data_IF_387705166165
#
_entry.id   IF_387705166165
#
_cell.length_a   1.000
_cell.length_b   1.000
_cell.length_c   1.000
_cell.angle_alpha   90.00
_cell.angle_beta   90.00
_cell.angle_gamma   90.00
#
_symmetry.space_group_name_H-M   'P 1'
#
loop_
_entity.id
_entity.type
_entity.pdbx_description
1 polymer ?
#
# COMPACT_ATOMS: atom_id res chain seq x y z
N UNK A 1 -0.08 23.58 28.95
CA UNK A 1 -0.18 22.34 27.85
C UNK A 1 1.32 23.05 26.86
N UNK A 2 1.18 24.20 26.36
CA UNK A 2 2.52 24.63 25.44
C UNK A 2 3.85 24.45 26.28
N UNK A 3 4.12 24.71 27.43
CA UNK A 3 5.58 24.56 27.65
C UNK A 3 5.92 22.92 27.68
N UNK A 4 5.16 22.16 27.82
CA UNK A 4 5.34 20.71 27.99
C UNK A 4 5.64 20.27 26.68
N UNK A 5 5.18 20.13 25.62
CA UNK A 5 5.11 20.32 24.29
C UNK A 5 6.43 20.90 23.77
N UNK A 6 6.73 22.24 24.32
CA UNK A 6 8.07 22.57 23.39
C UNK A 6 9.13 21.83 24.34
N UNK A 7 9.12 21.49 25.36
CA UNK A 7 10.06 20.84 26.36
C UNK A 7 10.51 19.71 25.30
N UNK A 8 9.52 18.78 24.90
CA UNK A 8 8.98 17.15 24.33
C UNK A 8 10.09 17.41 22.88
N UNK A 9 9.53 18.65 22.13
CA UNK A 9 10.24 19.29 20.98
C UNK A 9 11.64 19.17 21.27
N UNK A 10 11.98 19.44 21.72
CA UNK A 10 13.85 20.37 22.23
C UNK A 10 14.25 19.00 22.53
N UNK A 11 13.88 17.85 23.20
CA UNK A 11 14.39 16.59 23.67
C UNK A 11 14.66 15.90 22.28
N UNK A 12 13.52 15.92 21.39
CA UNK A 12 13.55 15.00 20.32
C UNK A 12 14.38 16.00 19.42
N UNK A 13 14.57 16.66 19.09
CA UNK A 13 15.38 17.54 18.21
C UNK A 13 17.02 17.37 18.73
N UNK A 14 16.94 17.52 20.11
CA UNK A 14 18.64 17.07 20.27
C UNK A 14 18.74 15.64 20.47
N UNK A 15 17.85 14.48 20.34
CA UNK A 15 18.45 13.01 20.17
C UNK A 15 18.97 13.30 18.31
N UNK A 16 18.14 13.96 17.85
CA UNK A 16 18.47 13.70 16.50
C UNK A 16 19.93 14.67 15.94
N UNK A 17 19.99 15.81 16.77
CA UNK A 17 21.56 16.45 16.57
C UNK A 17 22.95 15.45 16.92
N UNK A 18 22.38 14.44 17.93
CA UNK A 18 23.10 13.89 18.62
C UNK A 18 23.67 12.15 17.81
N UNK A 19 22.09 12.27 17.08
CA UNK A 19 22.13 10.44 17.15
C UNK A 19 23.49 10.19 15.61
N UNK A 20 23.91 9.53 15.65
CA UNK A 20 25.25 8.86 14.69
C UNK A 20 24.49 8.47 13.86
N UNK A 21 24.72 9.17 12.16
CA UNK A 21 24.15 9.29 11.30
C UNK A 21 24.24 6.97 11.25
N UNK A 22 25.73 6.80 11.27
CA UNK A 22 26.23 5.42 10.74
C UNK A 22 25.43 4.16 11.91
N UNK A 23 24.56 5.27 12.69
CA UNK A 23 23.68 4.01 13.18
C UNK A 23 22.54 3.19 12.77
N UNK A 24 22.05 4.17 12.02
CA UNK A 24 21.07 3.87 11.06
C UNK A 24 21.63 3.02 10.31
N UNK A 25 22.61 2.93 9.52
CA UNK A 25 23.21 2.15 8.67
C UNK A 25 23.93 0.68 9.14
N UNK A 26 24.26 0.48 10.01
CA UNK A 26 24.65 -0.30 10.87
C UNK A 26 23.46 -1.26 11.38
N UNK A 27 22.03 -0.76 11.79
CA UNK A 27 21.22 -1.18 12.11
C UNK A 27 20.43 -1.68 10.72
N UNK A 28 20.68 -1.55 9.59
CA UNK A 28 19.86 -1.94 8.10
C UNK A 28 20.67 -2.78 7.86
N UNK A 29 21.87 -2.94 7.35
CA UNK A 29 22.85 -4.38 7.13
C UNK A 29 22.44 -5.03 7.90
N UNK A 30 22.45 -4.84 9.31
CA UNK A 30 22.33 -6.12 10.41
C UNK A 30 21.06 -6.86 9.77
N UNK A 31 19.92 -6.10 9.46
CA UNK A 31 18.63 -6.34 9.17
C UNK A 31 18.69 -7.08 8.07
N UNK A 32 19.33 -6.78 7.23
CA UNK A 32 18.77 -7.16 5.71
C UNK A 32 20.53 -8.21 5.53
N UNK A 33 20.81 -8.60 6.46
CA UNK A 33 22.07 -10.04 6.86
C UNK A 33 21.20 -10.82 7.16
N UNK A 34 19.84 -10.69 7.89
CA UNK A 34 19.24 -11.94 8.52
C UNK A 34 18.48 -12.26 7.61
N UNK A 35 18.83 -14.15 7.34
CA UNK A 35 18.10 -15.06 6.86
C UNK A 35 17.20 -15.53 7.27
N UNK A 36 16.66 -15.21 8.70
CA UNK A 36 15.48 -16.15 9.66
C UNK A 36 14.65 -14.84 9.62
N UNK A 37 14.09 -14.63 11.58
CA UNK A 37 13.19 -14.08 11.47
C UNK A 37 14.19 -12.86 12.63
N UNK A 38 13.18 -11.54 12.43
CA UNK A 38 14.01 -10.68 13.76
C UNK A 38 12.52 -10.66 14.82
N UNK A 39 13.67 -10.86 16.07
CA UNK A 39 12.46 -10.69 17.05
C UNK A 39 13.03 -9.59 17.64
N UNK A 40 12.19 -8.46 18.10
CA UNK A 40 12.36 -7.42 18.96
C UNK A 40 11.77 -7.89 20.46
N UNK A 41 12.63 -7.03 21.38
CA UNK A 41 12.38 -7.68 22.76
C UNK A 41 12.67 -6.51 23.47
N UNK A 42 12.13 -6.38 24.58
CA UNK A 42 11.81 -5.43 25.74
C UNK A 42 11.22 -5.65 27.15
N UNK A 43 11.20 -4.61 28.41
CA UNK A 43 10.44 -5.04 29.20
C UNK A 43 9.40 -4.03 29.62
N UNK A 44 8.48 -3.83 29.77
CA UNK A 44 7.52 -2.78 30.11
C UNK A 44 7.29 -1.88 29.05
N UNK A 45 7.33 -0.50 29.59
CA UNK A 45 7.49 0.62 28.22
C UNK A 45 8.12 0.11 26.59
N UNK A 46 9.54 -0.37 26.65
CA UNK A 46 10.66 -0.19 25.89
C UNK A 46 10.27 -2.07 25.50
N UNK A 47 9.40 -2.63 26.24
CA UNK A 47 8.46 -4.06 25.43
C UNK A 47 7.52 -3.77 24.67
N UNK A 48 6.76 -3.01 24.32
CA UNK A 48 5.31 -2.46 24.10
C UNK A 48 5.83 -1.42 22.69
N UNK A 49 7.13 -0.89 23.06
CA UNK A 49 8.09 0.26 21.87
C UNK A 49 8.18 -1.68 20.68
N UNK A 50 9.11 -2.56 21.39
CA UNK A 50 9.62 -3.48 20.71
C UNK A 50 8.36 -4.65 19.36
N UNK A 51 7.10 -4.68 20.71
CA UNK A 51 5.99 -4.81 19.68
C UNK A 51 5.57 -4.37 18.48
N UNK A 52 5.92 -3.01 19.03
CA UNK A 52 4.70 -1.71 17.91
C UNK A 52 6.05 -2.12 16.58
N UNK A 53 7.28 -2.24 16.98
CA UNK A 53 7.49 -2.23 16.01
C UNK A 53 8.15 -3.47 14.76
N UNK A 54 8.28 -4.54 15.49
CA UNK A 54 7.31 -5.92 15.23
C UNK A 54 6.47 -5.82 14.25
N UNK A 55 5.64 -5.14 14.34
CA UNK A 55 4.05 -4.87 14.09
C UNK A 55 4.60 -4.53 12.44
N UNK A 56 5.32 -3.22 12.86
CA UNK A 56 5.70 -2.25 11.68
C UNK A 56 6.16 -2.68 10.36
N UNK A 57 7.87 -3.66 10.93
CA UNK A 57 9.13 -4.50 10.29
C UNK A 57 7.80 -5.35 9.33
N UNK A 58 6.51 -6.32 10.23
CA UNK A 58 6.16 -7.51 9.53
C UNK A 58 5.26 -6.46 8.02
N UNK A 59 4.77 -5.68 8.67
CA UNK A 59 3.96 -4.84 7.51
C UNK A 59 4.71 -4.49 6.11
N UNK A 60 6.08 -4.47 6.64
CA UNK A 60 6.84 -4.21 5.31
C UNK A 60 7.49 -5.51 4.66
N UNK A 61 6.97 -6.46 4.88
CA UNK A 61 7.59 -8.00 4.44
C UNK A 61 8.63 -8.55 4.97
N UNK A 62 8.76 -7.43 6.08
CA UNK A 62 10.27 -8.30 7.21
C UNK A 62 9.40 -9.03 7.92
N UNK A 63 9.90 -10.05 8.29
CA UNK A 63 9.71 -11.50 9.40
C UNK A 63 10.24 -11.24 10.51
N UNK A 64 9.04 -10.49 11.40
CA UNK A 64 9.62 -9.81 12.76
C UNK A 64 8.30 -10.00 13.66
N UNK A 65 8.92 -10.41 14.80
CA UNK A 65 7.84 -10.48 16.07
C UNK A 65 8.56 -9.90 17.40
N UNK A 66 7.52 -9.92 18.34
CA UNK A 66 8.15 -9.75 19.58
C UNK A 66 8.14 -11.05 20.32
N UNK A 67 9.38 -11.10 20.86
CA UNK A 67 9.92 -12.04 22.40
C UNK A 67 9.31 -11.55 23.68
N UNK A 68 8.84 -11.94 24.23
CA UNK A 68 8.62 -11.27 25.72
C UNK A 68 9.80 -12.51 26.49
N UNK A 69 10.34 -11.34 26.97
CA UNK A 69 11.45 -11.80 28.05
C UNK A 69 11.43 -12.89 28.96
N UNK A 70 10.33 -12.49 29.58
CA UNK A 70 9.59 -13.55 30.35
C UNK A 70 9.13 -15.04 30.15
N UNK A 71 8.32 -14.56 28.86
CA UNK A 71 7.63 -16.36 28.02
C UNK A 71 9.54 -16.97 27.85
N UNK A 72 10.14 -15.77 27.16
CA UNK A 72 11.51 -16.72 26.54
C UNK A 72 12.39 -17.67 27.42
N UNK A 73 12.51 -16.87 28.90
CA UNK A 73 12.63 -17.80 29.94
C UNK A 73 12.42 -18.88 30.53
N UNK A 74 11.26 -19.04 30.28
CA UNK A 74 10.20 -20.46 30.12
C UNK A 74 9.75 -20.93 28.73
N UNK A 75 10.73 -20.83 27.97
CA UNK A 75 10.64 -22.27 27.17
C UNK A 75 10.39 -21.48 25.46
N UNK A 76 9.78 -20.61 25.48
CA UNK A 76 9.70 -19.43 24.14
C UNK A 76 11.39 -19.08 23.67
N UNK A 77 11.90 -19.33 23.81
CA UNK A 77 13.16 -19.46 23.48
C UNK A 77 13.57 -20.26 22.30
N UNK A 78 12.84 -21.49 22.64
CA UNK A 78 12.72 -22.62 21.68
C UNK A 78 12.40 -22.26 20.21
N UNK A 79 11.27 -20.95 19.77
CA UNK A 79 11.26 -20.67 18.78
C UNK A 79 12.29 -20.55 18.15
N UNK A 80 13.49 -19.70 18.46
CA UNK A 80 14.09 -19.06 17.93
C UNK A 80 15.48 -19.94 17.42
N UNK A 81 16.15 -19.66 16.16
CA UNK A 81 17.07 -20.35 15.26
C UNK A 81 18.85 -19.74 15.25
N UNK A 82 19.33 -20.22 14.85
CA UNK A 82 21.10 -19.83 14.51
C UNK A 82 21.14 -18.46 13.35
N UNK A 83 19.67 -18.89 12.89
CA UNK A 83 19.71 -17.53 11.32
C UNK A 83 18.95 -16.18 11.94
N UNK A 84 18.31 -16.79 13.23
CA UNK A 84 17.83 -15.13 13.56
C UNK A 84 18.29 -13.92 13.78
N UNK A 85 17.75 -12.71 14.30
CA UNK A 85 18.28 -11.66 14.96
C UNK A 85 17.59 -11.08 15.72
N UNK A 86 18.25 -11.04 17.19
CA UNK A 86 17.18 -10.52 18.56
C UNK A 86 18.03 -9.52 18.68
N UNK A 87 16.59 -8.30 18.41
CA UNK A 87 16.98 -6.98 18.72
C UNK A 87 16.27 -6.61 20.03
N UNK A 88 16.85 -6.23 21.20
CA UNK A 88 17.03 -6.07 22.43
C UNK A 88 16.87 -4.32 22.63
N UNK A 89 15.66 -3.93 23.38
CA UNK A 89 15.04 -2.48 23.34
C UNK A 89 15.19 -2.37 24.92
N UNK A 90 15.84 -1.45 24.91
CA UNK A 90 16.50 -1.33 26.69
C UNK A 90 16.59 0.49 26.88
N UNK A 91 16.26 1.42 28.17
CA UNK A 91 16.65 2.26 28.16
C UNK A 91 18.26 2.39 29.01
N UNK A 92 18.41 1.16 30.11
CA UNK A 92 19.64 1.69 31.03
C UNK A 92 20.54 0.42 30.21
N UNK A 93 20.42 -0.59 29.63
CA UNK A 93 20.95 -1.54 29.18
C UNK A 93 21.12 -2.77 30.14
N UNK A 94 20.60 -2.62 31.25
CA UNK A 94 20.80 -3.26 32.45
C UNK A 94 19.67 -4.01 33.29
N UNK A 95 18.52 -4.34 32.09
CA UNK A 95 17.26 -5.10 32.50
C UNK A 95 17.84 -6.13 32.94
N UNK A 96 17.47 -6.86 33.91
CA UNK A 96 17.84 -8.52 34.68
C UNK A 96 17.13 -9.14 33.50
N UNK A 97 15.91 -9.39 32.79
CA UNK A 97 15.78 -10.17 32.39
C UNK A 97 16.25 -10.79 30.90
N UNK A 98 16.42 -9.42 30.90
CA UNK A 98 17.01 -9.15 29.25
C UNK A 98 18.57 -9.64 29.11
N UNK A 99 19.33 -9.67 30.68
CA UNK A 99 21.05 -9.46 30.80
C UNK A 99 20.83 -11.69 30.63
N UNK A 100 19.94 -11.76 31.12
CA UNK A 100 19.36 -13.77 31.19
C UNK A 100 19.19 -14.02 29.88
N UNK A 101 18.78 -13.35 29.31
CA UNK A 101 17.98 -13.57 27.44
C UNK A 101 19.46 -13.80 26.88
N UNK A 102 20.30 -12.58 26.91
CA UNK A 102 21.67 -12.59 25.99
C UNK A 102 22.20 -13.03 26.35
N UNK A 103 22.49 -14.14 27.94
CA UNK A 103 23.44 -15.04 27.31
C UNK A 103 22.90 -16.05 27.03
N UNK A 104 21.40 -16.66 27.20
CA UNK A 104 21.16 -18.02 26.67
C UNK A 104 21.07 -17.62 24.81
N UNK A 105 20.94 -16.40 24.24
CA UNK A 105 21.20 -16.26 22.99
C UNK A 105 22.71 -16.72 22.73
N UNK A 106 23.34 -15.68 23.05
CA UNK A 106 25.08 -15.82 22.91
C UNK A 106 25.57 -17.42 22.99
N UNK A 107 24.93 -18.21 23.78
CA UNK A 107 25.22 -19.41 24.09
C UNK A 107 24.70 -20.09 22.65
N UNK A 108 23.63 -19.81 22.08
CA UNK A 108 23.46 -20.60 20.76
C UNK A 108 23.74 -20.04 19.63
N UNK A 109 24.24 -19.12 19.37
CA UNK A 109 25.00 -18.54 18.53
C UNK A 109 24.10 -17.36 17.67
N UNK A 110 23.48 -17.04 18.41
CA UNK A 110 22.13 -16.25 17.84
C UNK A 110 22.38 -15.01 17.76
N UNK A 111 22.21 -14.12 15.93
CA UNK A 111 22.84 -12.68 16.18
C UNK A 111 21.89 -11.78 16.93
N UNK A 112 22.39 -10.91 17.63
CA UNK A 112 22.16 -9.59 18.48
C UNK A 112 22.07 -8.31 18.40
N UNK A 113 21.24 -7.99 18.73
CA UNK A 113 21.62 -6.53 18.18
C UNK A 113 20.66 -5.23 19.89
N UNK A 114 21.60 -4.35 20.04
CA UNK A 114 21.09 -3.61 21.19
C UNK A 114 20.86 -1.85 20.81
N UNK A 115 19.60 -1.61 21.33
CA UNK A 115 19.17 -0.39 21.40
C UNK A 115 18.93 0.16 22.47
N UNK A 116 20.31 1.02 22.95
CA UNK A 116 19.60 1.64 24.38
C UNK A 116 20.16 3.20 24.48
N UNK A 117 19.73 3.89 25.38
CA UNK A 117 19.79 5.05 25.45
C UNK A 117 20.87 5.35 26.51
N UNK A 118 21.29 4.52 26.94
CA UNK A 118 22.61 4.99 27.95
C UNK A 118 23.78 3.75 27.72
N UNK A 119 24.82 4.47 27.80
CA UNK A 119 26.44 3.75 27.51
C UNK A 119 26.66 3.22 28.92
N UNK A 120 27.22 2.03 28.30
CA UNK A 120 27.81 1.09 29.34
C UNK A 120 27.24 0.10 30.04
N UNK A 121 26.06 0.13 30.13
CA UNK A 121 24.75 -1.23 30.52
C UNK A 121 25.53 -2.68 29.94
N UNK A 122 24.80 -3.05 31.00
CA UNK A 122 25.75 -5.07 30.49
C UNK A 122 25.57 -5.63 29.40
N UNK A 123 24.56 -5.32 29.04
CA UNK A 123 23.58 -6.11 27.82
C UNK A 123 24.48 -5.44 26.52
N UNK A 124 25.17 -4.16 26.21
CA UNK A 124 25.71 -4.18 25.47
C UNK A 124 27.22 -4.39 25.33
N UNK A 125 28.03 -5.07 26.14
CA UNK A 125 28.88 -6.57 25.91
C UNK A 125 28.32 -7.69 25.72
N UNK A 126 27.20 -7.66 25.77
CA UNK A 126 27.02 -8.93 24.83
C UNK A 126 26.55 -9.19 23.77
N UNK A 127 25.89 -8.02 23.34
CA UNK A 127 25.43 -7.99 22.02
C UNK A 127 26.41 -7.66 20.76
N UNK A 128 25.89 -8.54 19.86
CA UNK A 128 27.31 -7.89 18.24
C UNK A 128 27.28 -6.81 18.17
N UNK A 129 26.24 -6.19 17.71
CA UNK A 129 26.68 -4.55 17.47
C UNK A 129 25.34 -3.78 18.45
N UNK A 130 26.08 -3.01 18.61
CA UNK A 130 25.10 -1.77 19.78
C UNK A 130 25.28 -0.84 19.21
N UNK A 131 23.76 -0.26 19.28
CA UNK A 131 22.82 1.20 18.72
C UNK A 131 22.82 2.08 20.09
N UNK A 132 23.85 2.89 20.42
CA UNK A 132 22.90 4.42 21.21
C UNK A 132 22.35 5.42 20.60
N UNK A 133 20.76 5.32 21.12
CA UNK A 133 20.17 6.09 21.21
C UNK A 133 20.39 7.26 21.97
N UNK A 134 20.85 8.70 21.82
CA UNK A 134 21.02 9.91 22.78
C UNK A 134 19.69 10.44 23.84
N UNK A 135 19.77 10.35 25.01
CA UNK A 135 18.64 10.40 25.51
C UNK A 135 19.47 11.57 27.11
N UNK A 136 19.00 12.81 26.76
CA UNK A 136 19.60 13.63 27.93
C UNK A 136 18.61 13.46 28.86
N UNK A 137 17.51 13.82 28.79
CA UNK A 137 16.60 13.24 30.08
C UNK A 137 15.46 12.64 29.67
N UNK A 138 14.10 12.27 30.37
CA UNK A 138 13.03 12.28 29.89
C UNK A 138 12.09 13.22 30.24
N UNK A 139 10.88 13.38 29.27
CA UNK A 139 10.01 14.69 30.09
C UNK A 139 9.08 14.44 31.19
N UNK A 140 9.50 13.19 32.13
CA UNK A 140 8.84 12.86 33.19
C UNK A 140 9.83 13.77 34.15
N UNK A 141 8.60 14.83 35.50
CA UNK A 141 9.49 15.20 36.14
C UNK A 141 10.54 14.84 36.92
N UNK A 142 10.26 13.60 37.48
CA UNK A 142 10.80 12.74 38.31
C UNK A 142 12.59 12.10 37.15
N UNK A 143 12.32 12.27 36.11
CA UNK A 143 13.50 11.13 34.96
C UNK A 143 12.98 9.78 35.35
N UNK A 144 12.19 8.94 35.98
CA UNK A 144 11.85 7.87 36.03
C UNK A 144 11.09 7.14 35.13
N UNK A 145 10.11 7.24 35.08
CA UNK A 145 9.20 6.87 33.85
C UNK A 145 9.49 6.96 32.51
N UNK A 146 9.77 5.85 32.02
CA UNK A 146 9.90 6.23 30.45
C UNK A 146 9.00 6.75 29.54
N UNK A 147 9.38 8.11 29.01
CA UNK A 147 8.29 8.73 28.30
C UNK A 147 8.95 8.97 27.29
N UNK A 148 10.00 10.02 27.23
CA UNK A 148 10.79 10.28 25.76
C UNK A 148 11.87 9.56 25.12
N UNK A 149 12.51 8.10 25.97
CA UNK A 149 13.40 6.81 25.87
C UNK A 149 12.60 5.96 24.87
N UNK A 150 11.27 5.68 25.01
CA UNK A 150 10.35 4.98 24.55
C UNK A 150 9.98 5.69 23.30
N UNK A 151 9.71 6.86 23.33
CA UNK A 151 9.62 7.69 21.81
C UNK A 151 11.08 7.98 21.12
N UNK A 152 11.68 7.74 21.82
CA UNK A 152 12.97 8.07 20.82
C UNK A 152 13.60 6.44 19.95
N UNK A 153 13.12 5.29 20.94
CA UNK A 153 13.15 4.12 19.93
C UNK A 153 12.43 4.26 19.17
N UNK A 154 11.31 4.15 19.00
CA UNK A 154 10.05 4.14 18.12
C UNK A 154 10.40 5.46 16.71
N UNK A 155 10.91 6.96 17.50
CA UNK A 155 11.33 7.35 15.98
C UNK A 155 12.21 6.58 15.59
N UNK A 156 13.19 6.43 16.20
CA UNK A 156 14.88 5.42 15.41
C UNK A 156 14.16 4.24 14.50
N UNK A 157 13.30 3.24 14.92
CA UNK A 157 12.72 2.03 14.30
C UNK A 157 11.88 2.27 13.43
N UNK A 158 10.82 3.92 13.41
CA UNK A 158 10.30 3.77 11.95
C UNK A 158 10.94 4.68 10.89
N UNK A 159 11.78 5.65 11.35
CA UNK A 159 13.07 5.68 10.85
C UNK A 159 13.94 4.66 9.55
N UNK A 160 13.75 3.68 10.54
CA UNK A 160 15.03 2.19 9.67
C UNK A 160 13.78 1.18 9.24
N UNK A 161 12.95 1.35 9.65
CA UNK A 161 11.58 1.03 8.71
C UNK A 161 11.95 1.65 7.39
N UNK A 162 11.49 3.03 7.25
CA UNK A 162 11.38 3.80 5.85
C UNK A 162 12.84 3.53 5.47
N UNK A 163 13.83 3.78 5.81
CA UNK A 163 14.94 2.97 4.72
C UNK A 163 15.55 1.92 4.46
N UNK A 164 14.48 0.84 5.06
CA UNK A 164 14.43 -0.58 4.49
C UNK A 164 13.37 -0.55 3.49
N UNK A 165 12.55 0.36 3.55
CA UNK A 165 12.07 0.37 2.59
C UNK A 165 12.57 0.61 1.33
N UNK A 166 13.58 1.53 1.22
CA UNK A 166 13.53 2.01 0.57
C UNK A 166 15.19 1.24 -0.33
N UNK A 167 15.47 0.79 0.44
CA UNK A 167 16.82 -0.52 0.37
C UNK A 167 16.11 -1.47 -0.25
N UNK A 168 14.84 -2.03 0.23
CA UNK A 168 14.29 -3.35 -0.82
C UNK A 168 13.18 -2.69 -1.95
N UNK A 169 13.18 -1.40 -1.89
CA UNK A 169 12.23 -0.79 -3.42
C UNK A 169 11.22 -1.32 -3.29
N UNK A 170 10.51 -1.73 -2.08
CA UNK A 170 9.46 -1.49 -1.27
C UNK A 170 8.34 -0.95 -2.08
N UNK A 171 7.05 -1.86 -2.93
CA UNK A 171 6.36 -1.25 -3.55
C UNK A 171 4.92 -0.88 -2.70
N UNK A 172 3.97 0.06 -3.68
CA UNK A 172 2.72 -0.43 -3.19
C UNK A 172 1.71 -1.88 -3.48
N UNK A 173 2.25 -2.77 -4.31
CA UNK A 173 1.79 -3.81 -4.70
C UNK A 173 2.27 -4.96 -3.18
N UNK A 174 3.35 -4.71 -2.95
CA UNK A 174 4.02 -5.16 -1.84
C UNK A 174 3.38 -5.19 -0.17
N UNK A 175 2.78 -3.81 -0.38
CA UNK A 175 2.05 -3.64 0.81
C UNK A 175 0.66 -3.99 0.98
N UNK A 176 -0.04 -3.64 0.20
CA UNK A 176 -1.07 -3.98 -0.24
C UNK A 176 -1.61 -5.98 0.18
N UNK A 177 -0.55 -6.45 -0.45
CA UNK A 177 0.09 -7.89 -0.17
C UNK A 177 -0.31 -8.66 1.30
N UNK A 178 0.39 -7.61 2.06
CA UNK A 178 0.66 -7.83 3.73
C UNK A 178 -1.30 -7.14 4.06
N UNK A 179 -2.14 -6.19 3.31
CA UNK A 179 -2.71 -5.47 4.33
C UNK A 179 -4.13 -6.35 3.68
N UNK A 180 -4.56 -7.78 3.40
CA UNK A 180 -5.22 -8.01 2.34
C UNK A 180 -6.75 -7.45 2.74
N UNK A 181 -7.58 -7.16 4.11
CA UNK A 181 -8.35 -5.95 4.56
C UNK A 181 -8.43 -4.82 4.56
N UNK A 182 -7.18 -3.83 3.69
CA UNK A 182 -7.48 -2.03 3.71
C UNK A 182 -8.06 -2.11 2.89
N UNK A 183 -8.80 -0.97 3.03
CA UNK A 183 -9.56 -0.19 1.69
C UNK A 183 -9.44 0.01 0.28
N UNK A 184 -7.60 -0.18 0.30
CA UNK A 184 -6.67 0.17 -1.16
C UNK A 184 -6.55 -1.57 -1.16
N UNK A 185 -6.63 -2.26 -0.53
CA UNK A 185 -6.27 -3.78 -1.25
C UNK A 185 -8.10 -4.36 -1.53
N UNK A 186 -8.88 -4.04 -0.63
CA UNK A 186 -10.22 -4.37 -1.59
C UNK A 186 -10.43 -4.21 -3.00
N UNK A 187 -10.13 -2.32 -3.03
CA UNK A 187 -10.82 -1.89 -3.98
C UNK A 187 -10.10 -2.62 -5.15
N UNK A 188 -8.56 -2.68 -5.33
CA UNK A 188 -8.23 -3.55 -6.42
C UNK A 188 -8.82 -4.96 -6.77
N UNK A 189 -9.17 -5.39 -6.04
CA UNK A 189 -10.08 -6.98 -6.39
C UNK A 189 -11.28 -6.83 -7.45
N UNK A 190 -11.98 -5.85 -7.01
CA UNK A 190 -13.21 -6.07 -7.76
C UNK A 190 -12.91 -5.89 -9.57
N UNK A 191 -13.80 -6.57 -10.32
CA UNK A 191 -13.97 -7.05 -11.53
C UNK A 191 -14.84 -6.48 -12.29
N UNK A 192 -14.48 -6.09 -13.57
CA UNK A 192 -15.77 -5.66 -14.05
C UNK A 192 -17.17 -6.24 -14.47
N UNK A 193 -17.25 -7.29 -13.76
CA UNK A 193 -18.65 -7.88 -14.06
C UNK A 193 -19.19 -7.13 -12.44
N UNK A 194 -18.23 -7.14 -11.78
CA UNK A 194 -19.18 -6.33 -10.28
C UNK A 194 -19.94 -4.98 -9.95
N UNK A 195 -19.26 -4.45 -11.41
CA UNK A 195 -19.61 -2.81 -11.55
C UNK A 195 -20.49 -2.70 -12.87
N UNK A 196 -20.43 -3.52 -13.68
CA UNK A 196 -20.98 -3.05 -15.00
C UNK A 196 -22.21 -2.47 -15.61
N UNK A 197 -22.44 -1.73 -16.10
CA UNK A 197 -24.17 -1.68 -16.65
C UNK A 197 -24.02 -2.93 -17.41
N UNK A 198 -25.62 -3.68 -16.60
CA UNK A 198 -25.95 -4.91 -17.40
C UNK A 198 -26.48 -4.39 -19.14
N UNK A 199 -27.02 -5.77 -19.86
CA UNK A 199 -27.35 -5.55 -21.05
C UNK A 199 -28.47 -4.82 -21.14
N UNK A 200 -29.52 -4.85 -20.07
CA UNK A 200 -30.71 -3.91 -20.72
C UNK A 200 -30.47 -2.92 -20.32
N UNK A 201 -29.49 -1.78 -19.54
CA UNK A 201 -29.47 -0.79 -19.02
C UNK A 201 -28.57 -0.20 -20.21
N UNK A 202 -28.08 -1.00 -21.75
CA UNK A 202 -27.02 -0.57 -22.18
C UNK A 202 -27.63 0.85 -22.97
N UNK A 203 -26.46 1.88 -23.56
CA UNK A 203 -27.13 2.84 -24.60
C UNK A 203 -26.80 2.15 -26.22
N UNK A 204 -27.82 1.09 -26.79
CA UNK A 204 -28.07 0.37 -28.00
C UNK A 204 -28.77 0.69 -29.04
N UNK A 205 -28.36 1.08 -30.57
CA UNK A 205 -28.79 1.08 -31.16
C UNK A 205 -28.87 -0.14 -32.43
N UNK A 206 -29.73 0.56 -33.83
CA UNK A 206 -29.50 -0.74 -34.79
C UNK A 206 -28.44 -0.25 -35.88
N UNK A 207 -27.59 -0.94 -36.10
CA UNK A 207 -26.64 -0.01 -37.31
C UNK A 207 -27.27 0.58 -38.87
N UNK A 208 -28.38 0.25 -38.91
CA UNK A 208 -28.91 1.15 -39.92
C UNK A 208 -29.95 2.16 -39.03
N UNK A 209 -30.16 2.27 -38.29
CA UNK A 209 -30.53 3.48 -37.71
C UNK A 209 -30.07 4.83 -37.62
N UNK A 210 -31.11 6.05 -38.23
CA UNK A 210 -30.52 7.30 -38.74
C UNK A 210 -30.51 8.01 -37.04
N UNK A 211 -29.03 8.46 -37.38
CA UNK A 211 -28.32 9.40 -35.97
C UNK A 211 -29.43 10.42 -34.81
N UNK A 212 -30.43 10.89 -35.83
CA UNK A 212 -31.27 11.94 -35.05
C UNK A 212 -32.55 10.65 -34.30
N UNK A 213 -32.56 9.50 -34.30
CA UNK A 213 -33.36 8.83 -33.98
C UNK A 213 -32.49 8.27 -32.50
N UNK A 214 -31.37 8.37 -32.20
CA UNK A 214 -30.42 7.56 -31.42
C UNK A 214 -30.09 9.11 -31.03
N UNK A 215 -30.29 10.25 -30.54
CA UNK A 215 -29.46 11.39 -29.98
C UNK A 215 -30.37 11.13 -28.82
N UNK A 216 -31.14 10.97 -28.88
CA UNK A 216 -32.30 11.12 -27.15
C UNK A 216 -31.32 10.02 -26.78
N UNK A 217 -30.71 8.95 -27.47
CA UNK A 217 -30.92 7.80 -26.10
C UNK A 217 -29.39 7.79 -25.81
N UNK A 218 -28.74 8.72 -26.70
CA UNK A 218 -27.42 9.37 -25.84
C UNK A 218 -27.26 9.91 -24.94
N UNK A 219 -28.22 11.22 -25.28
CA UNK A 219 -28.42 11.78 -23.82
C UNK A 219 -29.12 11.38 -22.71
N UNK A 220 -29.72 10.60 -22.94
CA UNK A 220 -30.56 10.27 -21.72
C UNK A 220 -29.92 8.98 -20.78
N UNK A 221 -29.11 8.70 -21.76
CA UNK A 221 -28.27 7.25 -20.67
C UNK A 221 -26.79 7.81 -20.06
N UNK A 222 -26.71 9.05 -20.18
CA UNK A 222 -25.35 9.48 -19.85
C UNK A 222 -24.11 8.46 -19.77
N UNK A 223 -23.91 7.70 -21.00
CA UNK A 223 -22.53 6.67 -21.10
C UNK A 223 -21.87 7.64 -21.83
N UNK A 224 -21.93 8.33 -22.59
CA UNK A 224 -20.62 9.14 -23.33
C UNK A 224 -20.75 8.41 -24.73
N UNK A 225 -21.85 7.25 -25.16
CA UNK A 225 -21.66 6.44 -26.28
C UNK A 225 -22.93 5.46 -26.23
N UNK A 226 -22.88 5.08 -27.39
CA UNK A 226 -23.86 4.31 -27.97
C UNK A 226 -23.15 3.08 -28.58
N UNK A 227 -23.50 1.70 -28.34
CA UNK A 227 -23.01 0.76 -28.76
C UNK A 227 -23.70 0.43 -30.00
N UNK A 228 -23.41 0.52 -31.40
CA UNK A 228 -23.85 -0.14 -32.50
C UNK A 228 -23.96 -1.74 -32.69
N UNK A 229 -25.55 -2.18 -32.68
CA UNK A 229 -25.32 -3.71 -33.00
C UNK A 229 -25.98 -3.94 -34.42
N UNK A 230 -25.85 -4.73 -34.52
CA UNK A 230 -26.32 -5.50 -36.34
C UNK A 230 -27.57 -6.59 -35.70
N UNK A 231 -27.90 -7.17 -36.70
CA UNK A 231 -28.84 -7.85 -36.41
C UNK A 231 -29.17 -9.46 -36.10
N UNK A 232 -27.58 -9.89 -35.29
CA UNK A 232 -27.24 -10.83 -34.50
C UNK A 232 -27.07 -10.40 -33.28
N UNK A 233 -26.90 -9.40 -33.00
CA UNK A 233 -26.86 -8.42 -31.84
C UNK A 233 -25.59 -8.89 -31.65
N UNK A 234 -24.35 -8.81 -31.78
CA UNK A 234 -22.89 -7.88 -32.47
C UNK A 234 -22.75 -7.12 -32.09
N UNK A 235 -21.72 -6.77 -31.87
CA UNK A 235 -21.32 -5.07 -31.75
C UNK A 235 -20.15 -4.96 -32.48
N UNK A 236 -20.51 -4.01 -33.43
CA UNK A 236 -19.93 -3.56 -34.77
C UNK A 236 -19.46 -2.68 -34.29
N UNK A 237 -19.35 -1.45 -33.45
CA UNK A 237 -19.30 0.01 -33.13
C UNK A 237 -19.21 0.48 -31.88
N UNK A 238 -19.06 1.94 -31.61
CA UNK A 238 -19.45 2.83 -30.71
C UNK A 238 -19.16 4.14 -31.73
N UNK A 239 -20.24 4.74 -30.84
CA UNK A 239 -20.67 6.09 -31.62
C UNK A 239 -20.80 7.41 -30.71
N UNK A 240 -20.35 8.36 -30.84
CA UNK A 240 -19.74 9.54 -29.41
C UNK A 240 -20.70 10.73 -29.88
N UNK A 241 -20.28 11.70 -28.88
CA UNK A 241 -20.38 13.22 -29.47
C UNK A 241 -19.28 13.77 -29.84
N UNK A 242 -18.24 13.10 -29.96
CA UNK A 242 -16.90 13.17 -30.91
C UNK A 242 -17.20 12.79 -32.20
N UNK A 243 -17.91 11.91 -32.66
CA UNK A 243 -18.32 10.89 -33.85
C UNK A 243 -19.49 12.06 -34.30
N UNK A 244 -20.34 12.66 -33.74
CA UNK A 244 -21.58 13.39 -34.30
C UNK A 244 -21.21 14.79 -34.51
N UNK A 245 -19.99 15.40 -33.80
CA UNK A 245 -19.43 16.28 -34.17
C UNK A 245 -18.38 16.15 -35.59
N UNK A 246 -17.78 15.18 -35.45
CA UNK A 246 -16.94 15.23 -36.67
C UNK A 246 -17.97 14.88 -37.85
N UNK A 247 -18.97 14.03 -37.93
CA UNK A 247 -19.78 13.94 -38.96
C UNK A 247 -20.70 15.06 -39.22
N UNK A 248 -21.14 15.86 -38.76
CA UNK A 248 -21.26 17.37 -38.67
C UNK A 248 -20.85 18.37 -39.88
N UNK A 249 -19.33 17.81 -39.95
CA UNK A 249 -18.67 19.00 -40.35
C UNK A 249 -18.20 18.63 -41.80
N UNK A 250 -18.59 17.27 -41.59
CA UNK A 250 -18.23 16.02 -42.73
C UNK A 250 -19.83 16.33 -44.18
N UNK A 251 -20.48 15.86 -43.48
CA UNK A 251 -22.10 15.82 -44.08
C UNK A 251 -23.56 16.84 -44.18
N UNK A 252 -23.01 17.96 -43.00
CA UNK A 252 -24.10 18.32 -42.79
C UNK A 252 -25.26 18.63 -41.80
N UNK A 253 -26.36 18.71 -42.72
CA UNK A 253 -27.82 18.05 -41.90
C UNK A 253 -27.97 16.44 -42.82
N UNK A 254 -27.38 16.39 -43.48
CA UNK A 254 -27.40 15.07 -43.77
C UNK A 254 -27.13 14.04 -42.85
N UNK A 255 -26.43 14.07 -41.75
CA UNK A 255 -25.80 13.12 -40.77
C UNK A 255 -27.52 12.77 -40.27
N UNK A 256 -28.27 13.63 -39.97
CA UNK A 256 -29.47 12.92 -39.25
C UNK A 256 -30.25 11.98 -39.61
N UNK A 257 -29.52 12.32 -41.16
CA UNK A 257 -31.08 11.22 -41.65
C UNK A 257 -30.23 9.77 -42.07
N UNK A 258 -29.07 10.03 -42.23
CA UNK A 258 -28.08 8.65 -42.54
C UNK A 258 -27.95 7.83 -41.53
N UNK A 259 -27.92 6.49 -41.92
CA UNK A 259 -27.56 5.59 -41.02
C UNK A 259 -26.31 5.40 -40.25
N UNK A 260 -26.40 5.33 -38.69
CA UNK A 260 -25.20 5.19 -37.78
C UNK A 260 -24.06 4.83 -38.31
N UNK A 261 -24.07 3.55 -38.83
CA UNK A 261 -23.12 3.04 -39.30
C UNK A 261 -22.03 3.66 -39.91
N UNK A 262 -22.41 4.81 -41.25
CA UNK A 262 -21.58 5.64 -41.48
C UNK A 262 -20.88 6.09 -40.51
N UNK A 263 -21.11 6.59 -39.14
CA UNK A 263 -19.90 7.66 -38.70
C UNK A 263 -19.67 7.03 -37.41
N UNK A 264 -20.22 5.89 -37.38
CA UNK A 264 -19.58 5.08 -36.02
C UNK A 264 -18.03 4.84 -36.08
N UNK A 265 -17.32 4.44 -35.01
CA UNK A 265 -15.92 3.98 -34.70
C UNK A 265 -16.31 2.51 -34.66
N UNK A 266 -15.65 1.74 -35.82
CA UNK A 266 -15.66 0.33 -35.53
C UNK A 266 -14.43 -0.31 -34.73
N UNK A 267 -13.32 0.31 -34.92
CA UNK A 267 -11.78 -0.25 -33.97
C UNK A 267 -12.68 0.49 -32.29
N UNK A 268 -13.48 -0.27 -31.81
CA UNK A 268 -13.60 -0.02 -30.30
C UNK A 268 -12.72 -0.93 -29.40
N UNK A 269 -12.53 -0.39 -28.05
CA UNK A 269 -11.43 -0.85 -27.14
C UNK A 269 -12.86 -1.54 -25.70
N UNK A 270 -12.59 -3.13 -26.24
CA UNK A 270 -13.51 -3.62 -25.28
C UNK A 270 -12.73 -3.73 -23.96
N UNK A 271 -13.36 -4.56 -22.88
CA UNK A 271 -12.62 -5.11 -21.99
C UNK A 271 -13.78 -6.53 -21.25
N UNK A 272 -13.09 -7.65 -20.85
CA UNK A 272 -13.20 -8.65 -20.49
C UNK A 272 -13.83 -8.97 -19.01
N UNK A 273 -15.09 -9.00 -18.36
CA UNK A 273 -15.97 -8.92 -17.60
C UNK A 273 -14.64 -9.73 -16.08
N UNK A 274 -14.05 -10.79 -16.30
CA UNK A 274 -13.05 -10.97 -15.04
C UNK A 274 -11.78 -10.12 -14.80
N UNK A 275 -11.32 -9.18 -15.57
CA UNK A 275 -10.51 -8.37 -15.41
C UNK A 275 -10.99 -7.11 -14.61
N UNK A 276 -9.65 -7.04 -13.88
CA UNK A 276 -10.58 -5.79 -12.93
C UNK A 276 -10.26 -4.24 -13.36
N UNK A 277 -11.01 -3.64 -12.17
CA UNK A 277 -11.12 -2.11 -12.55
C UNK A 277 -9.88 -1.33 -12.87
N UNK A 278 -8.16 -1.63 -11.94
CA UNK A 278 -7.20 -1.49 -12.44
C UNK A 278 -6.64 -1.28 -14.16
N UNK A 279 -7.18 -2.83 -14.81
CA UNK A 279 -6.85 -3.07 -15.99
C UNK A 279 -7.99 -2.21 -16.56
N UNK A 280 -8.67 -1.91 -16.50
CA UNK A 280 -10.30 -1.04 -17.12
C UNK A 280 -9.33 0.90 -17.23
N UNK A 281 -9.26 1.36 -16.27
CA UNK A 281 -8.78 2.45 -16.08
C UNK A 281 -7.31 2.23 -16.95
N UNK A 282 -6.49 1.57 -16.92
CA UNK A 282 -5.27 1.25 -17.37
C UNK A 282 -5.45 1.10 -18.83
N UNK A 283 -6.55 0.78 -19.35
CA UNK A 283 -7.42 0.53 -21.21
C UNK A 283 -7.78 1.79 -21.01
N UNK A 284 -8.54 2.54 -20.81
CA UNK A 284 -9.45 3.69 -21.04
C UNK A 284 -7.88 5.15 -20.69
N UNK A 285 -7.33 5.00 -20.20
CA UNK A 285 -6.35 6.33 -19.54
C UNK A 285 -4.83 6.43 -19.63
N UNK A 286 -4.05 5.20 -20.09
CA UNK A 286 -2.74 4.95 -20.00
C UNK A 286 -2.64 3.64 -21.68
N UNK A 287 -3.44 3.07 -22.07
CA UNK A 287 -3.07 2.74 -23.17
C UNK A 287 -3.18 3.22 -24.72
N UNK A 288 -4.02 4.21 -24.36
CA UNK A 288 -4.64 4.92 -25.24
C UNK A 288 -4.64 6.31 -24.82
N UNK A 289 -3.93 6.95 -24.59
CA UNK A 289 -3.59 8.50 -23.85
C UNK A 289 -4.20 9.72 -25.13
N UNK A 290 -4.21 9.43 -26.29
CA UNK A 290 -4.59 10.13 -27.35
C UNK A 290 -6.43 9.92 -27.39
N UNK A 291 -7.00 8.56 -26.97
CA UNK A 291 -8.45 8.63 -27.25
C UNK A 291 -9.06 9.10 -25.86
N UNK A 292 -9.88 9.90 -25.58
CA UNK A 292 -10.51 10.29 -24.36
C UNK A 292 -11.72 9.04 -23.98
N UNK A 293 -11.37 7.92 -23.76
CA UNK A 293 -12.24 7.04 -23.86
C UNK A 293 -13.04 7.04 -22.30
N UNK A 294 -13.92 7.03 -22.38
CA UNK A 294 -14.69 7.36 -20.89
C UNK A 294 -15.80 6.12 -20.59
N UNK A 295 -15.81 4.82 -21.29
CA UNK A 295 -16.29 3.69 -21.41
C UNK A 295 -15.75 2.94 -22.51
N UNK A 296 -15.72 1.29 -21.65
CA UNK A 296 -15.97 0.37 -22.31
C UNK A 296 -16.64 -0.65 -22.57
N UNK A 297 -16.80 -1.15 -23.64
CA UNK A 297 -17.71 -2.27 -23.57
C UNK A 297 -17.29 -3.68 -22.91
N UNK A 298 -18.05 -4.61 -22.38
CA UNK A 298 -17.63 -5.80 -21.75
C UNK A 298 -17.97 -6.71 -22.90
N UNK A 299 -17.09 -7.49 -23.16
CA UNK A 299 -17.03 -8.72 -24.22
C UNK A 299 -16.73 -9.76 -23.50
N UNK A 300 -16.77 -10.86 -23.77
CA UNK A 300 -16.49 -12.24 -23.42
C UNK A 300 -17.34 -13.01 -24.82
N UNK A 301 -16.23 -13.50 -25.10
CA UNK A 301 -16.31 -14.51 -26.36
C UNK A 301 -17.50 -14.06 -27.24
N UNK A 302 -17.03 -12.51 -27.86
CA UNK A 302 -17.93 -11.77 -29.18
C UNK A 302 -19.13 -11.77 -28.70
N UNK A 303 -19.75 -12.06 -27.36
CA UNK A 303 -20.99 -11.31 -27.34
C UNK A 303 -20.81 -10.43 -26.29
N UNK A 304 -21.43 -9.07 -26.48
CA UNK A 304 -21.78 -8.28 -25.76
C UNK A 304 -22.18 -8.49 -24.23
N UNK A 305 -22.16 -8.25 -22.68
CA UNK A 305 -22.42 -8.46 -21.61
C UNK A 305 -22.38 -7.12 -21.12
N UNK A 306 -22.07 -6.17 -20.96
CA UNK A 306 -22.46 -4.81 -20.41
C UNK A 306 -21.33 -3.68 -21.01
N UNK A 307 -21.32 -2.22 -20.08
CA UNK A 307 -20.52 -1.81 -20.21
C UNK A 307 -20.36 -1.00 -18.88
N UNK A 308 -18.97 -0.69 -18.91
CA UNK A 308 -18.00 -0.20 -17.67
C UNK A 308 -17.71 1.17 -17.88
N UNK A 309 -18.01 2.24 -17.20
CA UNK A 309 -17.91 3.94 -17.29
C UNK A 309 -17.00 4.25 -16.34
N UNK A 310 -15.84 5.12 -16.60
CA UNK A 310 -14.98 5.81 -15.89
C UNK A 310 -15.27 6.22 -14.85
N UNK A 311 -16.39 6.77 -15.00
CA UNK A 311 -17.13 7.48 -13.50
C UNK A 311 -17.56 6.84 -12.72
N UNK A 312 -17.78 5.45 -12.79
CA UNK A 312 -18.63 4.52 -11.87
C UNK A 312 -17.20 4.09 -11.31
N UNK A 313 -16.37 3.78 -11.54
CA UNK A 313 -15.27 3.18 -11.35
C UNK A 313 -14.36 4.08 -10.08
N UNK A 314 -14.70 5.66 -10.68
CA UNK A 314 -14.06 6.63 -9.75
C UNK A 314 -14.85 7.30 -8.94
N UNK A 315 -16.10 6.80 -8.99
CA UNK A 315 -17.23 6.91 -7.44
C UNK A 315 -16.67 5.64 -6.62
N UNK A 316 -16.19 4.86 -6.91
CA UNK A 316 -15.68 3.82 -5.97
C UNK A 316 -13.92 3.85 -4.96
N UNK A 317 -13.49 5.71 -5.90
CA UNK A 317 -12.19 6.27 -5.51
C UNK A 317 -11.22 5.17 -5.53
N UNK A 318 -11.12 4.96 -6.88
CA UNK A 318 -10.30 4.19 -7.36
C UNK A 318 -9.49 5.24 -8.96
N UNK A 319 -8.70 6.17 -8.35
CA UNK A 319 -7.70 6.29 -9.66
C UNK A 319 -6.64 6.17 -9.57
#
# INVERSE_FOLDING_TARGET
MHKLMARQQVLINQFFSSLDPSALEMASLAILKCEGTIFFTGVGKSGYSAELLATLFASIGIKAFYLSPMNALHGDIGILSDKDLVIFLSKSGNTQELIQLVFLIKERNIASMGWFCQKGGRLSQFCQTTIYLPLEKELCPFDLSPTTSTILQLIFGNTLTVDLMEKKQFSKEIYEKNHPSGVIGQKMKLKVEDIMLNFDYLPICHEQDPVQDILVELSDKKCGCILVLDENQQLLGVFTDGDLRRAIKQDQDKVFINPVRKYMTEQYISIHPKETLVEAINRMQKKFPEKKISALPVIQEDKLLGLVRLQDIVSLGIN
#
